data_IF_236594625197
#
_entry.id   IF_236594625197
#
_cell.length_a   1.000
_cell.length_b   1.000
_cell.length_c   1.000
_cell.angle_alpha   90.00
_cell.angle_beta   90.00
_cell.angle_gamma   90.00
#
_symmetry.space_group_name_H-M   'P 1'
#
loop_
_entity.id
_entity.type
_entity.pdbx_description
1 polymer ?
#
# COMPACT_ATOMS: atom_id res chain seq x y z
N UNK A 1 -36.00 -40.09 -2.24
CA UNK A 1 -34.81 -40.05 -0.81
C UNK A 1 -33.62 -39.63 -1.45
N UNK A 2 -32.71 -38.68 -1.85
CA UNK A 2 -32.25 -37.96 -0.77
C UNK A 2 -31.30 -38.58 -0.31
N UNK A 3 -29.82 -38.29 -0.40
CA UNK A 3 -28.87 -36.88 -0.50
C UNK A 3 -27.77 -36.81 -1.13
N UNK A 4 -27.86 -35.44 -1.81
CA UNK A 4 -26.23 -35.37 -2.80
C UNK A 4 -25.41 -34.93 -1.08
N UNK A 5 -24.13 -35.44 -1.23
CA UNK A 5 -22.54 -34.96 -0.63
C UNK A 5 -22.31 -33.75 -1.45
N UNK A 6 -23.09 -32.31 -0.99
CA UNK A 6 -22.37 -31.06 -1.19
C UNK A 6 -21.12 -30.90 -0.15
N UNK A 7 -19.68 -30.85 -0.64
CA UNK A 7 -18.36 -30.70 -0.19
C UNK A 7 -18.67 -29.23 0.07
N UNK A 8 -19.27 -28.95 1.51
CA UNK A 8 -19.06 -27.45 1.60
C UNK A 8 -17.73 -27.00 2.02
N UNK A 9 -16.88 -26.39 1.04
CA UNK A 9 -15.25 -25.65 1.52
C UNK A 9 -15.74 -24.63 2.14
N UNK A 10 -15.47 -24.77 3.66
CA UNK A 10 -15.41 -24.04 4.62
C UNK A 10 -14.12 -22.97 4.01
N UNK A 11 -14.69 -21.83 3.67
CA UNK A 11 -12.86 -21.08 3.41
C UNK A 11 -12.81 -20.30 4.68
N UNK A 12 -12.20 -21.15 5.65
CA UNK A 12 -11.37 -20.52 6.83
C UNK A 12 -10.45 -19.17 6.30
N UNK A 13 -10.80 -17.85 6.60
CA UNK A 13 -10.01 -17.01 6.89
C UNK A 13 -9.34 -16.79 7.47
N UNK A 14 -7.62 -17.73 7.31
CA UNK A 14 -7.40 -17.52 8.71
C UNK A 14 -6.52 -16.25 9.04
N UNK A 15 -6.96 -15.59 10.04
CA UNK A 15 -6.55 -13.99 9.91
C UNK A 15 -5.16 -14.66 10.32
N UNK A 16 -4.30 -14.32 9.84
CA UNK A 16 -2.74 -14.59 9.92
C UNK A 16 -2.68 -13.07 11.53
N UNK A 17 -2.18 -13.71 12.55
CA UNK A 17 -2.01 -13.09 13.66
C UNK A 17 -1.05 -12.34 13.36
N UNK A 18 -0.56 -11.03 13.01
CA UNK A 18 -0.21 -10.16 12.63
C UNK A 18 0.42 -9.61 14.07
N UNK A 19 2.08 -9.17 14.60
CA UNK A 19 2.31 -8.42 15.44
C UNK A 19 3.15 -7.50 14.88
N UNK A 20 3.16 -6.44 15.09
CA UNK A 20 3.67 -5.23 15.00
C UNK A 20 5.65 -5.63 15.28
N UNK A 21 6.51 -5.42 14.46
CA UNK A 21 7.59 -6.03 14.54
C UNK A 21 8.48 -4.47 15.28
N UNK A 22 9.09 -4.60 16.28
CA UNK A 22 9.85 -3.79 17.19
C UNK A 22 11.32 -2.98 16.04
N UNK A 23 10.69 -1.80 15.12
CA UNK A 23 11.72 -1.82 14.10
C UNK A 23 13.01 -0.93 14.96
N UNK A 24 14.54 -1.47 15.42
CA UNK A 24 15.30 -0.42 15.85
C UNK A 24 14.94 0.88 15.35
N UNK A 25 14.73 2.04 15.69
CA UNK A 25 14.50 3.03 15.24
C UNK A 25 15.89 4.26 15.01
N UNK A 26 15.91 4.13 13.80
CA UNK A 26 16.65 5.08 13.11
C UNK A 26 15.80 6.20 13.32
N UNK A 27 16.25 6.79 13.82
CA UNK A 27 15.05 8.58 14.19
C UNK A 27 13.57 8.12 14.09
N UNK A 28 12.77 8.27 14.93
CA UNK A 28 11.41 8.30 15.20
C UNK A 28 10.96 9.24 15.17
N UNK A 29 9.28 9.65 14.42
CA UNK A 29 8.56 10.53 14.06
C UNK A 29 8.09 10.54 15.88
N UNK A 30 8.74 11.81 16.60
CA UNK A 30 8.24 12.19 17.61
C UNK A 30 6.72 13.05 17.77
N UNK A 31 6.35 13.25 16.78
CA UNK A 31 4.71 13.83 16.84
C UNK A 31 4.03 12.62 16.15
N UNK A 32 3.15 12.40 17.22
CA UNK A 32 1.94 11.32 16.88
C UNK A 32 1.14 11.57 15.94
N UNK A 33 0.63 13.40 16.10
CA UNK A 33 -0.61 13.49 14.49
C UNK A 33 -0.07 13.38 13.39
N UNK A 34 1.48 13.75 13.09
CA UNK A 34 2.39 14.06 11.97
C UNK A 34 2.27 12.52 11.13
N UNK A 35 2.29 11.18 12.25
CA UNK A 35 2.27 9.78 12.07
C UNK A 35 0.89 9.48 12.10
N UNK A 36 0.20 9.79 12.25
CA UNK A 36 -1.68 9.74 12.38
C UNK A 36 -1.61 10.08 10.53
N UNK A 37 -1.31 11.47 10.17
CA UNK A 37 -1.75 11.58 9.14
C UNK A 37 -0.78 10.58 7.96
N UNK A 38 0.48 10.45 8.25
CA UNK A 38 1.03 9.62 7.16
C UNK A 38 0.61 8.26 7.17
N UNK A 39 -0.17 7.55 7.84
CA UNK A 39 -0.94 6.57 8.45
C UNK A 39 -2.10 6.29 7.60
N UNK A 40 -2.65 7.29 7.52
CA UNK A 40 -4.16 7.64 6.89
C UNK A 40 -4.11 7.91 4.99
N UNK A 41 -3.22 8.96 4.92
CA UNK A 41 -2.33 9.08 3.37
C UNK A 41 -2.00 7.49 3.10
N UNK A 42 -1.07 6.95 3.62
CA UNK A 42 -0.73 6.01 3.02
C UNK A 42 -2.37 4.37 2.87
N UNK A 43 -2.66 4.18 3.77
CA UNK A 43 -3.83 3.64 3.55
C UNK A 43 -5.07 3.96 2.27
N UNK A 44 -5.28 5.26 2.37
CA UNK A 44 -6.10 5.81 1.37
C UNK A 44 -5.15 5.32 -0.13
N UNK A 45 -3.68 5.18 0.15
CA UNK A 45 -2.90 5.24 -1.10
C UNK A 45 -3.65 3.74 -1.70
N UNK A 46 -3.00 2.35 -0.92
CA UNK A 46 -3.50 1.34 -0.59
C UNK A 46 -4.51 1.26 -1.31
N UNK A 47 -5.47 2.11 -1.00
CA UNK A 47 -7.08 1.59 -1.10
C UNK A 47 -7.36 2.32 -2.98
N UNK A 48 -6.91 2.95 -3.32
CA UNK A 48 -6.92 3.66 -4.09
C UNK A 48 -6.59 3.19 -5.60
N UNK A 49 -5.34 2.27 -5.00
CA UNK A 49 -4.47 1.64 -6.05
C UNK A 49 -5.01 0.23 -6.20
N UNK A 50 -5.84 -0.52 -5.00
CA UNK A 50 -6.51 -1.57 -5.46
C UNK A 50 -7.97 -1.36 -6.14
N UNK A 51 -8.21 -0.52 -5.72
CA UNK A 51 -9.28 -0.70 -6.81
C UNK A 51 -9.16 0.41 -8.27
N UNK A 52 -8.22 1.04 -8.40
CA UNK A 52 -7.80 0.97 -9.89
C UNK A 52 -8.05 2.46 -10.07
N UNK A 53 -8.62 3.15 -8.43
CA UNK A 53 -8.98 4.61 -8.62
C UNK A 53 -8.23 5.45 -7.92
N UNK A 54 -7.09 6.29 -9.00
CA UNK A 54 -6.17 7.13 -8.16
C UNK A 54 -6.80 8.62 -8.15
N UNK A 55 -8.45 9.03 -8.66
CA UNK A 55 -8.91 10.32 -8.31
C UNK A 55 -8.76 10.97 -7.15
N UNK A 56 -8.88 9.84 -6.78
CA UNK A 56 -9.39 9.70 -4.63
C UNK A 56 -8.58 10.74 -4.28
N UNK A 57 -6.39 10.52 -4.54
CA UNK A 57 -5.47 10.80 -4.48
C UNK A 57 -5.15 11.81 -4.66
N UNK A 58 -5.71 12.89 -5.53
CA UNK A 58 -5.69 14.15 -6.36
C UNK A 58 -4.64 15.36 -4.79
N UNK A 59 -5.86 15.06 -4.06
CA UNK A 59 -5.46 16.33 -2.75
C UNK A 59 -4.06 15.58 -1.91
N UNK A 60 -3.81 14.69 -1.90
CA UNK A 60 -2.48 14.02 -1.44
C UNK A 60 -1.47 13.65 -2.18
N UNK A 61 -1.44 13.69 -3.61
CA UNK A 61 -0.34 13.25 -4.20
C UNK A 61 0.03 14.41 -5.10
N UNK A 62 1.34 14.49 -5.09
CA UNK A 62 1.84 15.58 -6.16
C UNK A 62 1.54 14.94 -7.88
N UNK A 63 1.70 16.17 -8.65
CA UNK A 63 1.14 15.76 -9.85
C UNK A 63 1.79 15.04 -10.78
N UNK A 64 3.28 14.67 -10.29
CA UNK A 64 4.38 14.13 -11.03
C UNK A 64 4.22 12.59 -10.77
N UNK A 65 3.52 12.57 -9.33
CA UNK A 65 3.82 10.82 -9.01
C UNK A 65 2.38 10.83 -9.41
N UNK A 66 1.15 11.51 -9.35
CA UNK A 66 0.27 11.25 -9.63
C UNK A 66 -0.21 10.66 -11.27
N UNK A 67 0.57 11.72 -12.22
CA UNK A 67 0.73 11.11 -13.58
C UNK A 67 1.70 9.79 -13.87
N UNK A 68 3.13 9.75 -13.07
CA UNK A 68 3.63 8.24 -12.66
C UNK A 68 2.76 7.04 -12.73
N UNK A 69 1.44 7.27 -11.78
CA UNK A 69 0.90 5.87 -11.20
C UNK A 69 -0.09 5.79 -12.15
N UNK A 70 -1.18 6.88 -12.41
CA UNK A 70 -1.86 6.64 -13.67
C UNK A 70 -1.07 5.88 -15.22
N UNK A 71 -0.30 6.37 -15.35
CA UNK A 71 0.17 5.02 -16.67
C UNK A 71 1.15 4.43 -16.44
N UNK A 72 1.38 4.02 -15.06
CA UNK A 72 1.38 2.12 -14.30
C UNK A 72 0.44 1.60 -14.32
N UNK A 73 -0.98 2.35 -13.98
CA UNK A 73 -2.26 1.41 -14.10
C UNK A 73 -2.75 1.56 -15.48
N UNK A 74 -2.86 2.22 -16.69
CA UNK A 74 -2.98 2.30 -17.89
C UNK A 74 -2.44 1.33 -18.51
N UNK A 75 -0.68 1.36 -18.25
CA UNK A 75 -0.57 -0.16 -18.54
C UNK A 75 -0.64 -1.74 -18.60
N UNK A 76 -1.12 -1.71 -16.93
CA UNK A 76 -1.33 -2.77 -16.59
C UNK A 76 -3.01 -3.45 -17.35
N UNK A 77 -3.43 -2.01 -17.19
CA UNK A 77 -4.72 -2.34 -18.23
C UNK A 77 -4.93 -2.74 -19.77
N UNK A 78 -3.80 -1.95 -20.06
CA UNK A 78 -4.04 -2.46 -21.83
C UNK A 78 -2.88 -3.84 -21.65
N UNK A 79 -2.63 -4.31 -20.74
CA UNK A 79 -2.21 -6.03 -20.92
C UNK A 79 -3.03 -7.09 -20.32
N UNK A 80 -4.40 -6.42 -20.06
CA UNK A 80 -5.39 -7.38 -19.13
C UNK A 80 -5.14 -7.65 -18.03
N UNK A 81 -4.20 -6.37 -17.07
CA UNK A 81 -3.73 -7.30 -15.90
C UNK A 81 -3.93 -5.79 -14.59
N UNK A 82 -4.48 -6.26 -13.70
CA UNK A 82 -4.56 -5.70 -12.53
C UNK A 82 -4.32 -6.23 -11.29
N UNK A 83 -3.21 -5.21 -10.45
CA UNK A 83 -2.68 -5.69 -9.54
C UNK A 83 -3.52 -5.44 -8.13
N UNK A 84 -3.65 -6.46 -6.89
CA UNK A 84 -4.35 -6.27 -5.96
C UNK A 84 -3.43 -6.13 -4.76
N UNK A 85 -3.56 -4.78 -4.49
CA UNK A 85 -2.94 -4.72 -2.77
C UNK A 85 -3.77 -4.61 -1.83
N UNK A 86 -3.98 -5.78 -1.09
CA UNK A 86 -5.10 -5.84 -0.19
C UNK A 86 -4.41 -6.04 1.30
N UNK A 87 -5.46 -5.68 2.80
CA UNK A 87 -5.37 -5.83 4.00
C UNK A 87 -3.86 -5.35 4.35
N UNK A 88 -3.29 -4.34 3.84
CA UNK A 88 -2.09 -3.58 4.05
C UNK A 88 -2.35 -2.80 5.61
N UNK A 89 -1.54 -2.95 6.61
CA UNK A 89 -0.85 -2.83 7.58
C UNK A 89 0.35 -1.92 7.34
N UNK A 90 0.22 -0.87 7.98
CA UNK A 90 1.96 -0.17 8.36
C UNK A 90 1.85 -0.59 9.67
N UNK A 91 3.45 -0.96 9.93
CA UNK A 91 3.99 -1.92 10.81
C UNK A 91 5.19 -0.69 11.59
N UNK A 92 5.64 0.17 10.78
CA UNK A 92 6.50 1.57 11.01
C UNK A 92 6.27 2.40 10.34
N UNK A 93 7.06 3.51 10.89
CA UNK A 93 7.90 4.57 10.11
C UNK A 93 9.25 4.84 10.84
N UNK A 94 10.30 4.78 9.77
CA UNK A 94 11.24 5.36 10.43
C UNK A 94 12.36 6.13 9.73
N UNK A 95 13.14 6.79 10.03
CA UNK A 95 14.03 7.42 9.06
C UNK A 95 13.23 8.39 8.91
N UNK A 96 13.01 9.32 9.59
CA UNK A 96 12.27 10.78 9.75
C UNK A 96 13.84 11.97 9.08
N UNK A 97 13.31 12.56 8.14
CA UNK A 97 14.74 12.93 7.80
C UNK A 97 13.84 14.58 6.65
N UNK A 98 14.10 15.67 7.79
CA UNK A 98 13.60 17.28 6.77
C UNK A 98 14.40 17.23 5.28
N UNK A 99 14.13 17.98 4.63
CA UNK A 99 14.78 18.21 3.28
C UNK A 99 15.41 19.93 3.22
N UNK A 100 13.88 20.22 3.04
CA UNK A 100 14.05 21.44 2.71
C UNK A 100 12.29 21.75 2.79
N UNK A 101 12.32 23.49 2.71
CA UNK A 101 10.66 24.15 2.74
C UNK A 101 9.57 23.02 3.08
N UNK A 102 9.48 22.43 3.97
CA UNK A 102 8.53 21.54 4.44
C UNK A 102 8.41 20.32 3.89
N UNK A 103 9.49 19.36 2.73
CA UNK A 103 9.52 18.54 2.62
C UNK A 103 10.72 17.83 3.53
N UNK A 104 10.24 16.11 3.74
CA UNK A 104 10.54 15.70 4.81
C UNK A 104 10.63 13.86 3.85
N UNK A 105 11.37 13.09 4.22
CA UNK A 105 11.46 11.71 3.81
C UNK A 105 11.07 10.93 5.00
N UNK A 106 10.88 9.84 4.82
CA UNK A 106 10.16 8.48 5.66
C UNK A 106 10.00 7.42 4.92
N UNK A 107 11.32 6.11 6.03
CA UNK A 107 10.82 5.15 5.57
C UNK A 107 9.55 4.27 6.15
N UNK A 108 8.43 3.57 5.39
CA UNK A 108 7.71 2.73 5.25
C UNK A 108 7.63 1.46 5.61
N UNK A 109 7.60 0.79 6.56
CA UNK A 109 8.05 -1.19 6.98
C UNK A 109 6.07 -0.94 6.61
N UNK A 110 5.74 -2.13 5.96
CA UNK A 110 4.16 -2.56 6.06
C UNK A 110 4.12 -4.13 5.45
N UNK A 111 3.48 -4.72 6.20
CA UNK A 111 2.99 -6.02 5.55
C UNK A 111 1.66 -5.80 4.50
N UNK A 112 1.14 -6.66 3.54
CA UNK A 112 0.78 -6.55 2.69
C UNK A 112 0.18 -7.78 1.87
N UNK A 113 -1.17 -8.54 1.36
CA UNK A 113 -1.74 -8.87 0.46
C UNK A 113 -1.31 -8.65 -1.11
N UNK A 114 -0.40 -9.21 -1.73
CA UNK A 114 -0.16 -8.97 -3.12
C UNK A 114 -0.10 -9.36 -4.01
N UNK A 115 -0.64 -9.40 -5.03
CA UNK A 115 -0.80 -10.68 -6.56
C UNK A 115 -1.17 -9.66 -7.54
N UNK A 116 -0.88 -10.06 -8.86
CA UNK A 116 -1.16 -9.90 -10.19
C UNK A 116 -2.40 -10.34 -10.36
N UNK A 117 -3.60 -10.21 -11.19
CA UNK A 117 -4.82 -11.10 -11.53
C UNK A 117 -4.82 -10.72 -13.22
N UNK A 118 -5.22 -11.31 -14.17
CA UNK A 118 -5.48 -11.83 -15.17
C UNK A 118 -7.01 -10.78 -15.33
N UNK A 119 -7.53 -9.61 -16.04
CA UNK A 119 -8.74 -9.61 -16.37
C UNK A 119 -9.88 -10.30 -17.12
N UNK A 120 -9.06 -11.15 -18.22
CA UNK A 120 -9.94 -12.54 -18.77
C UNK A 120 -9.76 -13.23 -18.26
N UNK A 121 -9.15 -13.93 -17.36
CA UNK A 121 -9.21 -15.40 -17.12
C UNK A 121 -9.35 -15.14 -15.62
N UNK A 122 -9.29 -14.01 -15.01
CA UNK A 122 -9.56 -13.95 -13.35
C UNK A 122 -8.47 -14.62 -12.21
N UNK A 123 -7.47 -15.04 -13.19
CA UNK A 123 -6.35 -16.18 -11.84
C UNK A 123 -5.37 -15.51 -11.99
N UNK A 124 -4.54 -15.69 -10.90
CA UNK A 124 -3.05 -14.78 -10.69
C UNK A 124 -2.05 -15.57 -11.66
N UNK A 125 -1.43 -13.87 -11.99
CA UNK A 125 -0.47 -14.29 -12.79
C UNK A 125 0.77 -14.51 -11.93
N UNK A 126 1.01 -13.67 -10.53
CA UNK A 126 1.90 -13.52 -9.80
C UNK A 126 1.45 -12.97 -8.64
N UNK A 127 2.77 -13.31 -7.98
CA UNK A 127 2.03 -13.00 -6.10
C UNK A 127 1.25 -14.05 -5.60
N UNK A 128 0.96 -14.08 -4.82
CA UNK A 128 -0.07 -14.40 -3.43
C UNK A 128 -1.15 -13.53 -3.02
N UNK A 129 -2.13 -14.46 -3.20
CA UNK A 129 -4.00 -14.30 -2.50
C UNK A 129 -3.65 -14.41 -0.84
N UNK A 130 -3.33 -15.03 -0.69
CA UNK A 130 -3.46 -15.54 0.94
C UNK A 130 -2.37 -15.74 1.71
N UNK A 131 -1.64 -15.29 2.05
CA UNK A 131 0.00 -14.83 2.70
C UNK A 131 0.60 -12.98 2.61
N UNK A 132 0.51 -12.45 3.50
CA UNK A 132 0.87 -10.91 3.80
C UNK A 132 2.54 -11.21 3.15
N UNK A 133 3.09 -10.14 2.11
CA UNK A 133 4.59 -10.06 2.34
C UNK A 133 4.57 -9.16 2.88
N UNK A 134 6.29 -8.30 3.37
CA UNK A 134 6.82 -7.91 3.82
C UNK A 134 7.40 -6.89 2.41
N UNK A 135 7.26 -5.15 2.89
CA UNK A 135 7.46 -4.47 2.16
C UNK A 135 8.25 -2.99 2.74
N UNK A 136 9.03 -2.61 1.88
CA UNK A 136 9.73 -1.57 2.95
C UNK A 136 9.35 -0.29 1.53
N UNK A 137 8.82 0.95 1.91
CA UNK A 137 9.35 2.20 0.85
C UNK A 137 9.57 3.37 1.76
N UNK A 138 10.29 3.89 0.88
CA UNK A 138 10.82 5.48 0.86
C UNK A 138 9.77 6.48 0.25
N UNK A 139 8.91 7.06 1.26
CA UNK A 139 8.32 8.45 0.76
C UNK A 139 8.51 9.71 0.66
N UNK A 140 8.42 10.66 -0.39
CA UNK A 140 8.88 11.90 0.37
C UNK A 140 7.56 12.96 0.00
N UNK A 141 7.63 13.21 1.23
CA UNK A 141 6.29 14.41 1.43
C UNK A 141 6.75 15.68 1.36
N UNK A 142 5.99 16.71 0.95
CA UNK A 142 5.77 17.80 1.28
C UNK A 142 4.77 18.73 1.82
N UNK A 143 4.68 19.98 1.90
CA UNK A 143 3.00 20.47 2.62
C UNK A 143 3.33 20.26 4.47
N UNK A 144 2.70 20.79 4.77
CA UNK A 144 2.37 21.28 6.22
C UNK A 144 1.03 19.89 7.17
N UNK A 145 1.87 19.79 8.21
CA UNK A 145 0.68 19.20 8.91
C UNK A 145 -0.77 19.46 8.78
N UNK A 146 -1.84 18.47 8.17
CA UNK A 146 -2.65 18.63 7.78
C UNK A 146 -3.29 18.81 6.39
N UNK A 147 -2.18 19.15 5.34
CA UNK A 147 -2.23 19.32 4.14
C UNK A 147 -1.02 18.45 3.24
N UNK A 148 -0.42 17.25 3.82
CA UNK A 148 0.55 16.51 3.32
C UNK A 148 0.17 15.96 2.14
N UNK A 149 1.43 16.09 0.79
CA UNK A 149 1.12 15.44 -0.23
C UNK A 149 2.55 14.68 -0.35
N UNK A 150 2.70 13.39 -1.05
CA UNK A 150 3.27 12.89 -1.41
C UNK A 150 3.65 12.80 -2.97
N UNK A 151 5.26 13.10 -3.40
CA UNK A 151 5.80 13.93 -3.93
C UNK A 151 6.40 12.71 -4.70
N UNK A 152 6.83 12.03 -4.37
CA UNK A 152 8.16 10.62 -4.49
C UNK A 152 7.71 9.29 -3.63
N UNK A 153 7.81 8.50 -4.38
CA UNK A 153 7.79 6.60 -3.95
C UNK A 153 8.61 5.96 -4.53
N UNK A 154 9.40 5.54 -3.57
CA UNK A 154 10.19 4.21 -4.21
C UNK A 154 10.07 3.03 -3.01
N UNK A 155 10.05 1.90 -3.18
CA UNK A 155 10.58 0.42 -2.84
C UNK A 155 11.70 0.22 -2.82
N UNK A 156 12.07 -0.60 -2.00
CA UNK A 156 13.23 -1.43 -1.53
C UNK A 156 12.94 -2.68 -1.54
N UNK A 157 14.12 -3.43 -2.02
CA UNK A 157 13.66 -5.13 -1.40
C UNK A 157 13.98 -4.98 -0.31
N UNK A 158 13.47 -6.01 0.46
CA UNK A 158 14.03 -6.34 1.85
C UNK A 158 14.02 -7.98 1.80
#
# INVERSE_FOLDING_TARGET
MLVGLGLYFVRNKVKLPFKKRDYHQEKTINDPALAQEIEEIFLNVQEAWDKQDLQSLSPFYGDQLYEKHQKVLEKMRNKGQINHTRSAILDGITRYKEIKDNQFEVDLYFVAIDYLVSIDSGQIISGNNQYRREFKQRWNFSGQKGALRVEKMREFKI
#
